data_IF_928265217993
#
_entry.id   IF_928265217993
#
_cell.length_a   1.000
_cell.length_b   1.000
_cell.length_c   1.000
_cell.angle_alpha   90.00
_cell.angle_beta   90.00
_cell.angle_gamma   90.00
#
_symmetry.space_group_name_H-M   'P 1'
#
loop_
_entity.id
_entity.type
_entity.pdbx_description
1 polymer ?
#
# COMPACT_ATOMS: atom_id res chain seq x y z
N UNK A 1 -14.37 -17.08 -49.64
CA UNK A 1 -15.33 -15.79 -49.31
C UNK A 1 -16.15 -15.41 -48.14
N UNK A 2 -15.95 -15.62 -46.88
CA UNK A 2 -14.62 -14.79 -46.23
C UNK A 2 -14.37 -15.58 -44.74
N UNK A 3 -12.92 -15.22 -44.69
CA UNK A 3 -12.79 -16.61 -43.61
C UNK A 3 -12.07 -15.17 -42.80
N UNK A 4 -12.32 -14.85 -41.48
CA UNK A 4 -12.54 -14.24 -40.26
C UNK A 4 -11.20 -14.31 -39.11
N UNK A 5 -9.93 -14.07 -39.95
CA UNK A 5 -9.35 -13.81 -39.16
C UNK A 5 -9.25 -13.38 -37.43
N UNK A 6 -9.62 -14.64 -36.90
CA UNK A 6 -9.55 -13.89 -35.32
C UNK A 6 -8.16 -13.68 -35.02
N UNK A 7 -7.53 -12.35 -34.91
CA UNK A 7 -6.02 -11.72 -34.78
C UNK A 7 -6.22 -12.39 -33.23
N UNK A 8 -4.96 -12.84 -33.20
CA UNK A 8 -4.62 -13.74 -31.53
C UNK A 8 -4.15 -12.63 -30.56
N UNK A 9 -4.49 -12.16 -30.00
CA UNK A 9 -3.69 -11.42 -29.04
C UNK A 9 -2.65 -12.36 -27.98
N UNK A 10 -1.24 -11.53 -28.71
CA UNK A 10 -0.09 -12.01 -28.15
C UNK A 10 -0.14 -12.00 -26.68
N UNK A 11 -0.53 -13.14 -25.79
CA UNK A 11 0.11 -13.32 -24.14
C UNK A 11 1.47 -12.69 -24.70
N UNK A 12 2.03 -11.48 -23.91
CA UNK A 12 2.76 -10.79 -23.29
C UNK A 12 3.30 -12.08 -21.64
N UNK A 13 4.80 -12.33 -22.65
CA UNK A 13 5.31 -13.43 -22.17
C UNK A 13 5.82 -13.16 -20.76
N UNK A 14 4.64 -13.75 -19.65
CA UNK A 14 5.12 -13.64 -18.60
C UNK A 14 6.72 -13.44 -17.97
N UNK A 15 6.77 -12.74 -17.32
CA UNK A 15 8.29 -12.33 -16.60
C UNK A 15 8.66 -13.66 -16.22
N UNK A 16 10.05 -13.82 -16.19
CA UNK A 16 10.82 -15.21 -15.48
C UNK A 16 10.39 -14.32 -14.10
N UNK A 17 10.35 -15.26 -12.75
CA UNK A 17 10.20 -14.91 -11.20
C UNK A 17 11.18 -14.32 -10.68
N UNK A 18 12.41 -14.13 -11.27
CA UNK A 18 13.45 -13.54 -11.20
C UNK A 18 13.78 -12.16 -11.39
N UNK A 19 12.54 -11.45 -12.72
CA UNK A 19 13.33 -10.24 -13.26
C UNK A 19 12.19 -9.33 -12.43
N UNK A 20 13.12 -8.72 -11.22
CA UNK A 20 12.83 -7.74 -10.34
C UNK A 20 13.21 -5.89 -11.07
N UNK A 21 12.13 -4.76 -10.68
CA UNK A 21 12.88 -3.37 -11.51
C UNK A 21 14.17 -2.65 -10.25
N UNK A 22 15.21 -2.70 -10.98
CA UNK A 22 15.97 -1.43 -10.14
C UNK A 22 16.13 0.17 -10.86
N UNK A 23 15.81 0.66 -9.48
CA UNK A 23 15.84 1.87 -10.06
C UNK A 23 16.99 2.42 -9.42
N UNK A 24 17.60 3.85 -10.11
CA UNK A 24 18.96 4.53 -9.29
C UNK A 24 18.14 5.34 -8.50
N UNK A 25 19.63 6.34 -8.34
CA UNK A 25 19.05 7.37 -7.19
C UNK A 25 18.24 8.36 -7.61
N UNK A 26 17.07 8.88 -7.46
CA UNK A 26 16.30 9.80 -7.84
C UNK A 26 15.31 9.46 -8.75
N UNK A 27 15.24 7.84 -9.16
CA UNK A 27 13.93 7.39 -9.78
C UNK A 27 12.59 6.94 -8.29
N UNK A 28 12.04 6.06 -9.51
CA UNK A 28 11.29 4.93 -8.82
C UNK A 28 10.51 4.26 -9.21
N UNK A 29 9.48 3.04 -8.81
CA UNK A 29 9.16 2.36 -9.44
C UNK A 29 7.66 1.73 -8.33
N UNK A 30 6.61 1.58 -9.62
CA UNK A 30 5.26 1.26 -9.11
C UNK A 30 5.47 -0.33 -8.96
N UNK A 31 4.43 -0.54 -7.89
CA UNK A 31 3.86 -1.94 -7.81
C UNK A 31 1.91 -1.99 -7.34
N UNK A 32 1.42 -3.40 -7.52
CA UNK A 32 0.36 -3.41 -7.09
C UNK A 32 0.01 -4.77 -7.69
N UNK A 33 -1.05 -5.80 -7.11
CA UNK A 33 -1.05 -6.93 -6.92
C UNK A 33 -2.20 -7.19 -6.93
N UNK A 34 -2.42 -8.32 -8.32
CA UNK A 34 -3.68 -8.80 -9.00
C UNK A 34 -2.87 -8.59 -10.78
N UNK A 35 -3.53 -7.65 -11.12
CA UNK A 35 -3.09 -7.82 -13.35
C UNK A 35 -3.65 -6.34 -13.72
N UNK A 36 -3.07 -5.91 -14.85
CA UNK A 36 -3.68 -4.84 -15.22
C UNK A 36 -5.14 -4.68 -15.71
N UNK A 37 -5.45 -6.12 -16.01
CA UNK A 37 -7.14 -5.68 -16.71
C UNK A 37 -8.10 -6.96 -15.50
N UNK A 38 -8.74 -6.85 -14.70
CA UNK A 38 -9.75 -7.47 -13.66
C UNK A 38 -9.32 -6.38 -11.81
N UNK A 39 -9.15 -7.63 -11.20
CA UNK A 39 -9.36 -7.10 -9.95
C UNK A 39 -8.00 -6.89 -9.73
N UNK A 40 -7.47 -5.94 -8.62
CA UNK A 40 -6.35 -5.63 -8.45
C UNK A 40 -6.58 -4.65 -6.88
N UNK A 41 -5.24 -4.24 -6.39
CA UNK A 41 -4.98 -3.60 -5.43
C UNK A 41 -4.82 -1.83 -5.85
N UNK A 42 -4.68 -1.23 -4.68
CA UNK A 42 -4.23 0.31 -4.88
C UNK A 42 -2.95 -0.04 -5.76
N UNK A 43 -2.34 0.95 -6.73
CA UNK A 43 -1.08 1.31 -7.11
C UNK A 43 -0.09 2.01 -6.06
N UNK A 44 0.77 1.55 -5.60
CA UNK A 44 1.79 2.44 -4.78
C UNK A 44 3.01 2.51 -5.70
N UNK A 45 4.12 3.57 -5.23
CA UNK A 45 5.29 4.08 -5.90
C UNK A 45 5.64 4.35 -4.80
N UNK A 46 7.07 4.00 -4.99
CA UNK A 46 8.52 3.98 -3.79
C UNK A 46 9.33 4.60 -4.82
N UNK A 47 10.26 5.89 -4.10
CA UNK A 47 10.97 6.60 -5.18
C UNK A 47 12.15 7.20 -4.24
N UNK A 48 13.21 7.71 -4.70
CA UNK A 48 14.21 7.99 -3.64
C UNK A 48 14.54 9.69 -3.83
N UNK A 49 14.86 10.24 -3.13
CA UNK A 49 15.34 11.76 -3.38
C UNK A 49 16.57 11.55 -4.79
N UNK A 50 16.71 12.32 -5.64
CA UNK A 50 17.88 12.61 -6.11
C UNK A 50 19.09 13.08 -5.96
N UNK A 51 19.21 14.08 -4.58
CA UNK A 51 19.99 14.37 -4.07
C UNK A 51 20.48 14.06 -2.80
N UNK A 52 20.03 13.30 -2.27
CA UNK A 52 19.36 12.81 -0.42
C UNK A 52 19.45 10.98 -1.02
N UNK A 53 19.62 10.36 0.40
CA UNK A 53 19.37 9.12 0.86
C UNK A 53 17.98 8.68 1.37
N UNK A 54 16.96 9.67 1.24
CA UNK A 54 15.47 9.94 1.50
C UNK A 54 14.83 9.34 0.59
N UNK A 55 13.69 8.70 1.30
CA UNK A 55 12.90 7.25 0.25
C UNK A 55 11.60 8.07 0.53
N UNK A 56 10.67 7.96 -0.30
CA UNK A 56 9.58 8.47 -0.57
C UNK A 56 8.72 7.28 -0.82
N UNK A 57 7.31 6.50 -0.73
CA UNK A 57 6.06 5.95 -0.84
C UNK A 57 4.62 6.71 -1.01
N UNK A 58 4.37 6.66 -2.05
CA UNK A 58 2.85 7.20 -1.95
C UNK A 58 1.81 6.23 -2.58
N UNK A 59 1.04 6.12 -2.14
CA UNK A 59 -0.94 5.59 -2.50
C UNK A 59 -0.71 6.75 -4.04
N UNK A 60 -0.76 6.10 -5.17
CA UNK A 60 -1.23 6.93 -6.62
C UNK A 60 -2.04 7.54 -6.57
N UNK A 61 -3.53 7.10 -6.07
CA UNK A 61 -4.88 7.95 -5.84
C UNK A 61 -4.29 8.95 -4.77
N UNK A 62 -3.92 9.26 -3.47
CA UNK A 62 -3.68 9.99 -3.07
C UNK A 62 -1.91 10.35 -2.79
N UNK A 63 -1.52 10.40 -4.04
CA UNK A 63 -0.41 10.72 -3.95
C UNK A 63 0.29 12.02 -3.83
N UNK A 64 -1.03 12.68 -4.15
CA UNK A 64 -1.47 14.71 -3.90
C UNK A 64 -1.58 15.00 -2.41
N UNK A 65 -1.98 14.02 -1.88
CA UNK A 65 -2.82 14.44 -0.67
C UNK A 65 -1.70 13.83 0.69
N UNK A 66 -1.13 12.13 0.69
CA UNK A 66 -0.18 11.86 1.82
C UNK A 66 0.71 10.94 1.18
N UNK A 67 2.24 10.98 1.55
CA UNK A 67 2.92 10.49 1.68
C UNK A 67 3.77 9.61 3.36
N UNK A 68 4.01 8.32 3.01
CA UNK A 68 4.92 8.34 3.59
C UNK A 68 6.74 8.53 3.46
N UNK A 69 7.39 9.29 4.25
CA UNK A 69 8.94 9.53 3.98
C UNK A 69 9.64 8.72 4.91
N UNK A 70 11.48 8.64 4.55
CA UNK A 70 11.77 7.99 5.06
C UNK A 70 12.78 8.84 4.90
N UNK A 71 13.29 9.59 6.16
CA UNK A 71 14.70 10.14 5.70
C UNK A 71 16.07 10.05 5.96
N UNK A 72 17.06 10.21 5.31
CA UNK A 72 18.31 10.12 5.76
C UNK A 72 19.20 9.73 7.45
N UNK A 73 18.37 10.67 8.05
CA UNK A 73 18.63 11.50 9.29
C UNK A 73 18.04 10.08 10.17
N UNK A 74 17.44 8.90 9.54
CA UNK A 74 16.31 8.06 10.33
C UNK A 74 14.76 8.41 10.53
N UNK A 75 15.06 9.89 10.76
CA UNK A 75 13.16 9.91 11.18
C UNK A 75 12.46 9.14 10.10
N UNK A 76 11.42 8.72 10.48
CA UNK A 76 10.38 8.61 9.69
C UNK A 76 8.65 9.00 9.69
N UNK A 77 8.29 9.57 8.73
CA UNK A 77 6.70 9.87 9.17
C UNK A 77 5.27 9.31 7.96
N UNK A 78 4.62 9.69 8.45
CA UNK A 78 3.26 9.58 7.25
C UNK A 78 2.25 10.69 7.33
N UNK A 79 2.27 11.26 7.03
CA UNK A 79 1.79 12.67 6.96
C UNK A 79 0.82 13.36 5.55
N UNK A 80 0.31 14.14 5.63
CA UNK A 80 -0.46 14.67 4.75
C UNK A 80 0.69 15.90 3.72
N UNK A 81 0.41 15.86 2.95
CA UNK A 81 1.37 17.24 2.01
C UNK A 81 0.92 18.48 2.30
N UNK A 82 1.92 19.53 2.82
CA UNK A 82 1.99 20.50 3.51
C UNK A 82 0.65 21.52 2.56
N UNK A 83 0.62 21.72 1.52
CA UNK A 83 -0.15 22.33 0.63
C UNK A 83 -1.77 21.94 0.63
N UNK A 84 -2.39 20.67 1.19
CA UNK A 84 -3.44 20.03 1.01
C UNK A 84 -4.04 19.89 2.84
N UNK A 85 -2.88 20.25 3.77
CA UNK A 85 -3.28 19.49 4.91
C UNK A 85 -4.48 20.76 5.39
N UNK A 86 -4.14 22.14 5.22
CA UNK A 86 -4.83 22.70 5.66
C UNK A 86 -6.19 23.05 5.06
N UNK A 87 -6.85 22.14 4.06
CA UNK A 87 -8.03 21.33 3.74
C UNK A 87 -8.00 20.75 5.06
N UNK A 88 -7.86 19.87 5.65
CA UNK A 88 -8.16 18.68 5.90
C UNK A 88 -7.95 19.11 7.70
N UNK A 89 -6.89 19.87 7.95
CA UNK A 89 -6.67 20.22 9.46
C UNK A 89 -7.05 21.78 10.08
N UNK A 90 -7.37 22.19 11.22
CA UNK A 90 -7.34 23.92 11.30
C UNK A 90 -5.76 24.20 11.00
N UNK A 91 -5.95 25.18 11.15
CA UNK A 91 -4.95 26.66 10.79
C UNK A 91 -3.90 25.67 12.35
N UNK A 92 -2.37 26.02 11.84
CA UNK A 92 -1.62 25.22 13.06
C UNK A 92 -1.98 23.34 13.83
N UNK A 93 -2.63 23.03 13.14
CA UNK A 93 -2.96 21.75 13.62
C UNK A 93 -1.67 20.37 12.89
N UNK A 94 -1.03 19.17 13.61
CA UNK A 94 -0.84 18.94 12.98
C UNK A 94 -0.72 17.89 11.80
N UNK A 95 0.17 18.11 10.86
CA UNK A 95 -0.14 17.46 9.33
C UNK A 95 0.33 15.86 9.14
N UNK A 96 0.82 15.39 10.43
CA UNK A 96 1.88 14.06 10.73
C UNK A 96 0.45 13.19 11.11
N UNK A 97 0.07 12.18 11.04
CA UNK A 97 -0.43 11.32 10.87
C UNK A 97 0.66 10.25 12.21
N UNK A 98 1.91 10.10 12.09
CA UNK A 98 2.99 9.47 12.83
C UNK A 98 4.26 10.05 12.77
N UNK A 99 5.01 10.10 13.48
CA UNK A 99 6.38 10.29 13.30
C UNK A 99 7.24 9.44 14.19
N UNK A 100 8.28 8.67 13.62
CA UNK A 100 8.64 7.24 14.42
C UNK A 100 10.14 7.31 13.43
N UNK A 101 10.95 6.80 14.58
CA UNK A 101 12.41 6.64 14.13
C UNK A 101 12.60 5.59 13.50
N UNK A 102 13.43 4.93 12.43
CA UNK A 102 13.90 3.84 11.92
C UNK A 102 14.18 2.56 12.78
N UNK A 103 13.11 1.74 12.68
CA UNK A 103 13.56 0.45 14.01
C UNK A 103 14.77 0.03 13.37
N UNK A 104 15.66 -0.75 14.99
CA UNK A 104 16.90 -1.11 14.64
C UNK A 104 16.69 -2.59 13.81
N UNK A 105 18.25 -2.81 13.21
CA UNK A 105 18.52 -3.84 11.90
C UNK A 105 18.43 -4.96 12.71
N UNK A 106 16.94 -5.57 12.02
CA UNK A 106 16.52 -7.16 12.79
C UNK A 106 17.96 -8.61 12.16
N UNK A 107 18.30 -7.92 11.08
CA UNK A 107 19.76 -8.86 11.02
C UNK A 107 21.37 -7.52 10.69
N UNK A 108 22.21 -7.54 10.19
CA UNK A 108 23.09 -7.30 10.16
C UNK A 108 23.21 -6.50 8.68
N UNK A 109 22.91 -5.07 9.09
CA UNK A 109 22.53 -4.10 8.27
C UNK A 109 21.16 -4.24 7.56
N UNK A 110 20.55 -4.50 7.82
CA UNK A 110 18.99 -4.94 7.86
C UNK A 110 17.73 -4.74 8.67
N UNK A 111 16.98 -3.49 7.85
CA UNK A 111 16.08 -2.89 8.69
C UNK A 111 14.45 -2.81 8.06
N UNK A 112 13.27 -3.50 8.68
CA UNK A 112 11.93 -3.28 8.21
C UNK A 112 11.77 -1.94 8.93
N UNK A 113 11.04 -0.81 7.40
CA UNK A 113 10.63 0.05 7.93
C UNK A 113 9.50 0.35 7.71
N UNK A 114 8.56 -0.24 7.00
CA UNK A 114 6.70 -0.17 6.91
C UNK A 114 6.48 -1.62 5.99
N UNK A 115 5.32 -1.81 6.31
CA UNK A 115 4.66 -2.59 5.01
C UNK A 115 2.82 -2.33 5.03
N UNK A 116 2.74 -2.92 3.68
CA UNK A 116 1.17 -2.77 3.28
C UNK A 116 0.69 -4.22 3.30
N UNK A 117 -0.17 -4.18 3.87
CA UNK A 117 -0.78 -5.77 3.75
C UNK A 117 -2.30 -5.32 3.23
N UNK A 118 -2.19 -6.69 2.25
CA UNK A 118 -3.20 -6.59 1.21
C UNK A 118 -3.79 -8.18 1.31
N UNK A 119 -5.57 -7.62 2.00
CA UNK A 119 -5.81 -8.87 1.84
C UNK A 119 -6.98 -9.19 0.31
N UNK A 120 -7.40 -10.50 0.21
CA UNK A 120 -7.64 -11.00 -1.26
C UNK A 120 -8.78 -10.58 -1.35
N UNK A 121 -9.72 -10.52 -0.25
CA UNK A 121 -10.62 -10.30 -0.58
C UNK A 121 -11.18 -8.33 -0.73
N UNK A 122 -9.97 -7.98 -0.87
CA UNK A 122 -10.17 -6.37 -0.60
C UNK A 122 -9.32 -5.71 -2.33
N UNK A 123 -8.97 -6.79 -3.74
CA UNK A 123 -8.99 -6.13 -4.74
C UNK A 123 -10.27 -6.41 -5.42
N UNK A 124 -9.99 -5.25 -5.84
CA UNK A 124 -11.35 -4.85 -6.60
C UNK A 124 -10.82 -4.13 -8.40
N UNK A 125 -11.60 -4.34 -9.09
CA UNK A 125 -11.97 -4.47 -10.44
C UNK A 125 -12.38 -2.65 -10.78
N UNK A 126 -11.26 -1.99 -11.47
CA UNK A 126 -11.46 -0.66 -11.43
C UNK A 126 -10.52 -0.46 -12.59
N UNK A 127 -10.32 0.73 -13.43
CA UNK A 127 -10.04 1.50 -14.57
C UNK A 127 -8.77 2.50 -14.03
N UNK A 128 -7.15 2.01 -14.37
CA UNK A 128 -6.41 3.02 -13.93
C UNK A 128 -6.30 4.11 -14.98
N UNK A 129 -5.68 4.78 -14.97
CA UNK A 129 -5.66 6.06 -16.07
C UNK A 129 -4.71 5.63 -16.57
N UNK A 130 -3.81 6.27 -18.21
CA UNK A 130 -3.00 5.78 -19.09
C UNK A 130 -1.75 5.55 -18.42
N UNK A 131 -1.64 7.00 -17.61
CA UNK A 131 -0.03 7.50 -17.11
C UNK A 131 -0.68 6.75 -15.76
N UNK A 132 -1.12 5.88 -15.55
CA UNK A 132 -0.90 5.19 -14.41
C UNK A 132 -0.72 3.80 -14.50
N UNK A 133 -0.78 3.36 -15.60
CA UNK A 133 -0.75 1.94 -15.98
C UNK A 133 0.40 1.41 -15.99
N UNK A 134 1.58 2.65 -16.65
CA UNK A 134 2.41 2.04 -17.19
C UNK A 134 4.12 1.65 -15.97
N UNK A 135 4.58 0.87 -16.36
CA UNK A 135 5.69 0.57 -15.82
C UNK A 135 5.39 0.11 -13.97
N UNK A 136 4.02 -0.60 -13.37
CA UNK A 136 3.71 -1.57 -12.54
C UNK A 136 4.25 -2.70 -13.07
N UNK A 137 5.02 -2.89 -11.66
CA UNK A 137 4.97 -4.23 -11.14
C UNK A 137 4.40 -4.90 -10.53
N UNK A 138 3.69 -5.93 -11.40
CA UNK A 138 2.13 -6.55 -10.77
C UNK A 138 2.84 -7.84 -10.20
N UNK A 139 2.56 -8.06 -8.80
CA UNK A 139 2.48 -8.79 -7.51
C UNK A 139 1.46 -9.86 -7.92
N UNK A 140 1.42 -11.65 -8.20
CA UNK A 140 0.57 -12.25 -8.43
C UNK A 140 -0.38 -12.07 -7.20
N UNK A 141 -1.77 -12.38 -7.54
CA UNK A 141 -2.87 -12.59 -6.63
C UNK A 141 -2.20 -13.39 -5.75
N UNK A 142 -2.73 -13.43 -4.36
CA UNK A 142 -2.15 -14.69 -3.06
C UNK A 142 -3.11 -15.38 -2.74
N UNK A 143 -4.48 -15.09 -3.78
CA UNK A 143 -5.34 -16.68 -3.72
C UNK A 143 -6.47 -16.73 -2.30
N UNK A 144 -7.30 -17.49 -2.91
CA UNK A 144 -8.39 -17.07 -1.82
C UNK A 144 -8.28 -17.82 -1.04
N UNK A 145 -8.77 -17.12 1.08
CA UNK A 145 -8.01 -17.69 2.19
C UNK A 145 -6.93 -17.32 2.46
N UNK A 146 -5.41 -16.23 1.54
CA UNK A 146 -4.79 -15.78 1.81
C UNK A 146 -4.34 -14.49 1.83
N UNK A 147 -3.36 -13.56 2.51
CA UNK A 147 -3.37 -11.85 2.53
C UNK A 147 -1.94 -11.86 1.75
N UNK A 148 -1.38 -11.08 1.42
CA UNK A 148 -0.02 -10.42 0.79
C UNK A 148 0.38 -9.23 1.74
N UNK A 149 1.22 -9.32 2.44
CA UNK A 149 2.11 -8.44 3.76
C UNK A 149 3.79 -7.97 2.17
N UNK A 150 3.70 -6.68 1.69
CA UNK A 150 4.32 -6.22 1.09
C UNK A 150 5.55 -5.25 2.23
N UNK A 151 6.90 -5.83 2.30
CA UNK A 151 7.53 -5.25 3.14
C UNK A 151 8.69 -4.17 2.15
N UNK A 152 8.89 -3.23 3.21
CA UNK A 152 9.88 -2.27 2.79
C UNK A 152 11.16 -2.15 3.31
N UNK A 153 12.11 -2.12 3.05
CA UNK A 153 13.22 -3.25 3.82
C UNK A 153 14.75 -2.14 3.19
N UNK A 154 15.24 -2.06 4.40
CA UNK A 154 16.42 -0.88 3.87
C UNK A 154 17.92 -1.62 4.45
N UNK A 155 18.64 -1.79 3.57
CA UNK A 155 20.31 -2.02 3.29
C UNK A 155 20.98 -1.10 3.94
N UNK A 156 21.78 -1.51 4.70
CA UNK A 156 23.12 -0.13 4.55
C UNK A 156 24.18 -0.91 3.48
N UNK A 157 25.04 0.78 3.39
CA UNK A 157 26.07 0.18 2.38
C UNK A 157 26.98 -0.39 2.36
N UNK A 158 27.52 -0.74 3.77
CA UNK A 158 28.31 -1.81 4.83
C UNK A 158 28.10 -3.40 4.39
N UNK A 159 26.54 -3.40 4.58
CA UNK A 159 26.00 -4.74 4.57
C UNK A 159 26.62 -5.50 3.55
N UNK A 160 27.49 -6.68 4.07
CA UNK A 160 27.82 -7.69 3.14
C UNK A 160 26.95 -8.65 2.64
N UNK A 161 25.48 -8.66 3.41
CA UNK A 161 25.00 -9.91 3.71
C UNK A 161 23.63 -9.82 2.17
N UNK A 162 23.23 -10.59 1.85
CA UNK A 162 22.10 -10.90 0.93
C UNK A 162 20.99 -11.50 1.76
N UNK A 163 19.82 -10.64 1.81
CA UNK A 163 18.52 -11.26 2.41
C UNK A 163 17.63 -11.52 1.48
N UNK A 164 17.52 -13.43 1.84
CA UNK A 164 16.61 -14.30 1.06
C UNK A 164 15.46 -14.27 2.36
N UNK A 165 14.19 -14.22 2.02
CA UNK A 165 13.30 -14.37 2.47
C UNK A 165 12.05 -15.42 2.21
N UNK A 166 12.39 -16.43 3.16
CA UNK A 166 11.45 -17.85 2.33
C UNK A 166 10.14 -17.94 2.05
N UNK A 167 9.40 -18.23 0.91
CA UNK A 167 8.16 -18.12 0.34
C UNK A 167 8.01 -16.40 -0.07
N UNK A 168 9.22 -15.42 0.52
CA UNK A 168 9.12 -13.95 -0.64
C UNK A 168 9.53 -14.01 -1.69
N UNK A 169 8.87 -12.92 -2.36
CA UNK A 169 9.20 -12.50 -4.06
C UNK A 169 9.79 -11.22 -4.04
N UNK A 170 11.14 -11.47 -4.05
CA UNK A 170 11.77 -9.77 -4.36
C UNK A 170 10.66 -8.86 -5.63
N UNK A 171 10.07 -7.86 -5.39
CA UNK A 171 9.20 -7.07 -6.32
C UNK A 171 10.39 -5.90 -7.15
N UNK A 172 10.89 -5.40 -6.43
CA UNK A 172 12.04 -4.48 -7.00
C UNK A 172 13.14 -3.65 -5.45
N UNK A 173 14.04 -2.66 -6.15
CA UNK A 173 15.27 -2.42 -5.56
C UNK A 173 15.32 -1.46 -5.74
N UNK A 174 15.69 -0.36 -5.22
CA UNK A 174 16.14 1.72 -5.24
C UNK A 174 17.21 1.55 -4.80
N UNK A 175 18.39 1.98 -5.72
CA UNK A 175 19.74 2.53 -5.19
C UNK A 175 19.39 3.79 -4.52
N UNK A 176 20.61 4.34 -3.73
CA UNK A 176 20.19 5.12 -2.30
C UNK A 176 21.51 6.12 -3.09
N UNK A 177 21.73 7.46 -2.73
CA UNK A 177 22.89 8.13 -3.02
C UNK A 177 23.88 7.52 -2.17
N UNK A 178 23.65 6.96 -0.79
CA UNK A 178 25.00 6.48 0.19
C UNK A 178 24.99 4.97 0.01
N UNK A 179 24.86 4.70 -1.01
CA UNK A 179 25.37 3.18 -1.94
C UNK A 179 24.52 2.23 -1.21
N UNK A 180 23.13 2.18 -0.43
CA UNK A 180 22.78 1.77 0.67
C UNK A 180 21.40 1.20 -0.54
N UNK A 181 20.47 0.10 -0.18
CA UNK A 181 19.53 0.12 -1.20
C UNK A 181 18.15 -0.63 -0.19
N UNK A 182 17.17 0.27 -1.13
CA UNK A 182 15.24 -0.25 -0.48
C UNK A 182 15.39 -1.47 -1.23
N UNK A 183 14.95 -2.50 -0.50
CA UNK A 183 14.65 -3.60 -1.67
C UNK A 183 12.92 -3.93 -1.23
N UNK A 184 11.85 -4.21 -1.78
CA UNK A 184 10.55 -4.48 -1.68
C UNK A 184 10.18 -6.19 -1.66
N UNK A 185 9.57 -6.59 -0.66
CA UNK A 185 9.63 -7.76 -0.66
C UNK A 185 7.84 -7.96 -0.76
N UNK A 186 7.51 -9.45 -1.14
CA UNK A 186 6.12 -9.68 -0.57
C UNK A 186 6.44 -11.03 -0.39
N UNK A 187 4.96 -11.28 0.52
CA UNK A 187 5.27 -12.75 1.18
C UNK A 187 3.65 -12.96 1.01
N UNK A 188 3.60 -14.17 0.88
CA UNK A 188 2.23 -14.67 1.09
C UNK A 188 1.46 -15.37 2.45
N UNK A 189 0.63 -15.09 3.39
CA UNK A 189 0.44 -15.70 4.24
C UNK A 189 -1.21 -15.79 4.59
N UNK A 190 -1.49 -16.66 5.44
CA UNK A 190 -2.63 -16.84 5.92
C UNK A 190 -3.07 -16.33 7.02
N UNK A 191 -3.89 -15.33 7.08
CA UNK A 191 -4.47 -15.11 8.58
C UNK A 191 -5.29 -15.20 9.57
N UNK A 192 -4.94 -14.84 10.67
CA UNK A 192 -5.54 -15.34 11.43
C UNK A 192 -7.27 -14.89 11.69
N UNK A 193 -7.78 -15.95 12.12
CA UNK A 193 -9.21 -15.50 12.66
C UNK A 193 -9.34 -13.90 13.17
N UNK A 194 -8.82 -13.41 13.94
CA UNK A 194 -8.88 -11.72 14.71
C UNK A 194 -8.52 -11.33 14.00
N UNK A 195 -7.42 -11.30 12.76
CA UNK A 195 -7.46 -10.58 11.89
C UNK A 195 -8.55 -10.40 10.72
N UNK A 196 -9.06 -11.38 10.35
CA UNK A 196 -10.24 -11.38 9.66
C UNK A 196 -11.11 -10.72 10.22
N UNK A 197 -11.71 -10.92 11.46
CA UNK A 197 -12.81 -10.70 12.09
C UNK A 197 -12.61 -8.67 12.19
N UNK A 198 -11.12 -8.69 13.14
CA UNK A 198 -10.56 -6.87 13.30
C UNK A 198 -10.87 -6.42 11.33
N UNK A 199 -10.88 -6.75 10.41
CA UNK A 199 -10.97 -6.24 9.12
C UNK A 199 -12.02 -5.97 8.81
N UNK A 200 -13.00 -7.05 9.11
CA UNK A 200 -14.48 -6.89 9.25
C UNK A 200 -15.40 -5.75 9.93
N UNK A 201 -14.77 -5.83 11.45
CA UNK A 201 -15.53 -4.46 12.19
C UNK A 201 -15.02 -3.32 11.64
N UNK A 202 -13.61 -3.32 11.33
CA UNK A 202 -13.31 -1.47 10.62
C UNK A 202 -14.64 -1.09 9.66
N UNK A 203 -14.55 -2.00 8.50
CA UNK A 203 -15.26 -2.36 7.27
C UNK A 203 -16.75 -1.65 8.12
N UNK A 204 -17.52 -2.45 8.80
CA UNK A 204 -18.65 -1.94 9.65
C UNK A 204 -18.51 -0.78 10.17
N UNK A 205 -17.65 -0.20 10.85
CA UNK A 205 -17.02 0.99 11.38
C UNK A 205 -17.35 2.43 10.19
N UNK A 206 -16.68 2.04 9.09
CA UNK A 206 -16.57 2.78 8.16
C UNK A 206 -17.95 3.00 7.42
N UNK A 207 -18.69 1.89 7.23
CA UNK A 207 -19.94 1.85 6.53
C UNK A 207 -20.81 2.32 8.11
N UNK A 208 -20.68 2.52 9.24
CA UNK A 208 -21.90 2.94 10.00
C UNK A 208 -21.78 4.69 10.23
N UNK A 209 -20.78 5.26 9.51
CA UNK A 209 -20.70 6.58 9.10
C UNK A 209 -21.48 7.39 8.37
N UNK A 210 -23.00 7.69 8.61
CA UNK A 210 -23.44 8.40 7.37
C UNK A 210 -22.68 9.71 6.66
N UNK A 211 -21.41 10.35 7.40
CA UNK A 211 -20.73 11.49 6.56
C UNK A 211 -19.24 10.24 5.12
N UNK A 212 -19.63 9.13 6.26
CA UNK A 212 -18.38 8.59 4.82
C UNK A 212 -19.20 7.94 4.35
N UNK A 213 -20.30 6.85 4.33
CA UNK A 213 -21.52 6.77 3.17
C UNK A 213 -21.41 7.72 2.02
N UNK A 214 -21.45 8.66 2.34
CA UNK A 214 -22.29 9.91 1.51
C UNK A 214 -20.89 10.13 0.50
N UNK A 215 -19.64 10.12 1.29
CA UNK A 215 -18.60 10.65 0.27
C UNK A 215 -17.92 9.06 0.00
N UNK A 216 -18.26 7.76 0.12
CA UNK A 216 -17.95 6.40 -0.13
C UNK A 216 -18.52 6.38 -1.48
N UNK A 217 -20.24 6.85 -1.39
CA UNK A 217 -21.15 6.50 -3.08
C UNK A 217 -20.93 7.58 -3.84
N UNK A 218 -19.87 8.76 -3.90
CA UNK A 218 -19.14 9.12 -4.81
C UNK A 218 -17.59 8.64 -5.62
N UNK A 219 -17.41 7.59 -4.75
CA UNK A 219 -16.13 7.32 -5.57
C UNK A 219 -16.63 6.01 -6.27
N UNK A 220 -15.63 5.66 -7.25
CA UNK A 220 -15.59 4.86 -8.43
C UNK A 220 -15.26 3.36 -7.85
N UNK A 221 -14.69 3.28 -6.57
CA UNK A 221 -13.60 2.46 -6.01
C UNK A 221 -13.13 2.66 -4.59
N UNK A 222 -14.07 3.48 -3.60
CA UNK A 222 -13.35 3.69 -1.95
C UNK A 222 -12.20 2.57 -1.22
N UNK A 223 -11.26 3.08 -1.47
CA UNK A 223 -10.55 1.86 -0.85
C UNK A 223 -10.08 3.38 0.70
N UNK A 224 -10.03 2.13 1.85
CA UNK A 224 -9.43 3.17 2.80
C UNK A 224 -8.18 2.46 3.72
N UNK A 225 -7.22 3.20 4.13
CA UNK A 225 -5.76 2.34 4.73
C UNK A 225 -6.40 2.24 6.07
N UNK A 226 -5.87 1.05 6.77
CA UNK A 226 -6.13 0.75 7.66
C UNK A 226 -5.29 1.27 8.40
N UNK A 227 -4.09 2.39 9.45
CA UNK A 227 -2.79 2.66 9.71
C UNK A 227 -2.74 1.84 11.31
N UNK A 228 -1.36 1.39 10.98
CA UNK A 228 -1.26 0.43 12.81
C UNK A 228 0.29 0.31 12.64
N UNK A 229 0.78 -0.54 13.57
CA UNK A 229 2.08 -1.06 14.11
C UNK A 229 2.10 -2.09 14.36
N UNK A 230 3.44 -3.14 14.12
CA UNK A 230 3.51 -4.33 14.45
C UNK A 230 4.48 -4.82 16.29
N UNK A 231 4.39 -5.53 16.86
CA UNK A 231 4.89 -5.59 18.33
C UNK A 231 6.14 -4.96 18.04
N UNK A 232 7.08 -4.95 16.86
CA UNK A 232 8.62 -4.37 17.18
C UNK A 232 8.30 -3.24 16.46
N UNK A 233 7.28 -2.50 16.36
CA UNK A 233 7.21 -1.18 15.76
C UNK A 233 7.07 -0.81 14.43
N UNK A 234 6.87 -1.88 13.81
CA UNK A 234 7.06 -1.35 12.16
C UNK A 234 5.96 -0.78 12.04
N UNK A 235 5.15 0.00 11.53
CA UNK A 235 4.38 0.80 10.86
C UNK A 235 3.88 0.10 9.60
N UNK A 236 2.54 0.30 9.39
CA UNK A 236 1.88 -0.10 8.39
C UNK A 236 0.58 0.16 7.56
N UNK A 237 0.48 -0.25 6.86
CA UNK A 237 -1.45 0.23 6.37
C UNK A 237 -1.70 -1.29 6.18
N UNK A 238 -3.18 -2.06 6.21
CA UNK A 238 -3.82 -2.57 5.61
C UNK A 238 -4.65 -1.71 4.69
N UNK A 239 -4.88 -2.47 3.39
CA UNK A 239 -5.59 -1.75 2.57
C UNK A 239 -7.40 -2.87 2.91
N UNK A 240 -8.35 -1.77 2.77
CA UNK A 240 -9.36 -1.85 3.28
C UNK A 240 -10.43 -1.53 2.13
N UNK A 241 -11.09 -2.53 1.20
CA UNK A 241 -12.29 -2.27 0.29
C UNK A 241 -13.30 -1.67 1.57
N UNK A 242 -14.10 -0.51 0.85
CA UNK A 242 -15.57 0.36 1.28
C UNK A 242 -16.64 -0.34 0.64
N UNK A 243 -16.02 -0.94 -0.87
CA UNK A 243 -17.16 -1.30 -1.54
C UNK A 243 -17.28 -3.06 -1.55
N UNK A 244 -18.43 -3.88 -1.46
CA UNK A 244 -18.62 -5.12 -1.46
C UNK A 244 -17.81 -5.95 -2.12
N UNK A 245 -17.05 -6.96 -1.48
CA UNK A 245 -16.73 -7.85 -1.91
C UNK A 245 -17.38 -8.35 -3.15
N UNK A 246 -16.42 -8.61 -4.48
CA UNK A 246 -17.30 -9.67 -5.42
C UNK A 246 -18.17 -10.99 -4.73
N UNK A 247 -18.84 -11.51 -5.34
CA UNK A 247 -19.72 -12.48 -4.92
C UNK A 247 -18.61 -13.87 -5.16
N UNK A 248 -18.67 -14.62 -4.44
CA UNK A 248 -17.58 -15.40 -4.39
C UNK A 248 -16.21 -15.40 -3.36
N UNK A 249 -15.93 -14.15 -2.96
CA UNK A 249 -14.66 -13.37 -2.13
C UNK A 249 -15.09 -13.75 -0.85
N UNK A 250 -15.94 -14.32 0.00
CA UNK A 250 -16.99 -13.45 0.71
C UNK A 250 -16.80 -13.67 2.40
N UNK A 251 -15.04 -14.62 2.39
CA UNK A 251 -15.05 -15.37 3.86
C UNK A 251 -14.82 -13.94 4.92
N UNK A 252 -14.86 -13.01 4.36
CA UNK A 252 -14.86 -12.06 5.23
C UNK A 252 -16.47 -11.92 6.10
N UNK A 253 -17.23 -12.22 5.55
CA UNK A 253 -18.79 -11.48 5.82
C UNK A 253 -19.61 -12.50 6.76
N UNK A 254 -19.35 -13.70 6.97
CA UNK A 254 -19.69 -14.92 7.43
C UNK A 254 -20.09 -14.69 9.24
N UNK A 255 -19.50 -14.33 9.33
CA UNK A 255 -19.62 -14.53 11.29
C UNK A 255 -20.55 -13.66 11.69
N UNK A 256 -21.13 -14.24 12.75
CA UNK A 256 -22.30 -13.65 13.32
C UNK A 256 -21.26 -12.80 14.80
N UNK A 257 -21.52 -11.33 14.58
CA UNK A 257 -20.67 -10.31 15.63
C UNK A 257 -21.32 -10.31 17.06
N UNK A 258 -20.37 -10.60 18.19
CA UNK A 258 -20.39 -10.17 19.33
C UNK A 258 -20.10 -8.85 19.52
N UNK A 259 -20.67 -7.62 20.28
CA UNK A 259 -20.93 -6.40 20.20
C UNK A 259 -19.48 -6.01 21.36
N UNK A 260 -18.17 -5.86 20.44
CA UNK A 260 -17.29 -5.11 21.48
C UNK A 260 -17.25 -3.82 21.44
N UNK A 261 -16.63 -2.77 22.58
CA UNK A 261 -16.37 -1.52 22.86
C UNK A 261 -15.64 -0.81 21.62
N UNK A 262 -15.63 -0.22 20.86
CA UNK A 262 -14.77 0.59 19.77
C UNK A 262 -13.66 1.77 20.29
N UNK A 263 -12.90 1.37 19.19
CA UNK A 263 -11.95 2.11 19.83
C UNK A 263 -12.13 3.26 19.02
N UNK A 264 -11.99 4.58 19.26
CA UNK A 264 -11.75 6.09 19.18
C UNK A 264 -11.05 6.43 17.52
N UNK A 265 -11.83 6.63 16.92
CA UNK A 265 -11.40 7.08 15.09
C UNK A 265 -11.89 8.66 15.01
N UNK A 266 -10.59 9.22 15.17
CA UNK A 266 -10.88 10.73 14.22
C UNK A 266 -10.85 10.90 13.14
N UNK A 267 -11.71 11.60 12.46
CA UNK A 267 -11.79 12.00 11.19
C UNK A 267 -11.85 13.24 10.80
N UNK A 268 -11.31 13.60 9.91
CA UNK A 268 -10.92 15.36 9.48
C UNK A 268 -11.47 15.33 8.04
N UNK A 269 -12.78 16.60 8.58
CA UNK A 269 -13.60 16.61 7.49
C UNK A 269 -12.97 17.75 6.21
N UNK A 270 -12.64 17.45 4.82
CA UNK A 270 -12.03 18.92 4.33
C UNK A 270 -13.03 20.09 4.18
N UNK A 271 -12.55 21.33 4.50
CA UNK A 271 -13.10 22.43 4.84
C UNK A 271 -13.60 22.86 3.80
N UNK A 272 -14.91 23.02 3.77
CA UNK A 272 -15.47 23.97 2.18
C UNK A 272 -14.90 25.34 2.11
N UNK A 273 -14.39 25.45 0.86
CA UNK A 273 -13.46 26.68 0.54
C UNK A 273 -14.53 27.95 0.24
N UNK A 274 -15.33 28.33 1.23
CA UNK A 274 -16.09 29.54 1.76
C UNK A 274 -15.35 30.62 2.62
N UNK A 275 -14.30 31.33 2.01
CA UNK A 275 -13.94 31.98 2.45
C UNK A 275 -13.20 33.28 1.19
N UNK A 276 -14.53 34.54 1.37
CA UNK A 276 -14.30 35.28 0.65
C UNK A 276 -12.74 36.05 1.00
#
# INVERSE_FOLDING_TARGET
>A
MDGEDAQGGGLESARTPDEFQVAQPGEGFKFAVGQPVGIKSTVHKIFSSRNSSDVYMVTIPTSGVMKVSFHESGMCQHSYLSNVAMEYFERNSERHLDRWMMPDPFTDGWRRAYYITIPRGELREYELSVPDRDGIQWIEDPGRGYWLNIHIVFRDPSSLFYLTIDGAVRVGELQLNNGGTVAVFANRFKPTVDQIKMLARHRDMFLASEELRARIGEADNPVAGLYGYDADGVRGVTELSMSVPPVGFSEICTGRYESYPMPGITFHRRRDGSAT
#
